data_IF_529223810819
#
_entry.id   IF_529223810819
#
_cell.length_a   1.000
_cell.length_b   1.000
_cell.length_c   1.000
_cell.angle_alpha   90.00
_cell.angle_beta   90.00
_cell.angle_gamma   90.00
#
_symmetry.space_group_name_H-M   'P 1'
#
loop_
_entity.id
_entity.type
_entity.pdbx_description
1 polymer ?
#
# COMPACT_ATOMS: atom_id res chain seq x y z
N UNK A 1 -21.73 -44.94 -10.68
CA UNK A 1 -20.45 -44.56 -11.12
C UNK A 1 -19.39 -43.15 -10.67
N UNK A 2 -19.44 -43.41 -9.08
CA UNK A 2 -18.85 -42.14 -8.68
C UNK A 2 -18.21 -41.95 -6.96
N UNK A 3 -18.51 -43.27 -6.75
CA UNK A 3 -18.29 -42.96 -5.38
C UNK A 3 -17.08 -44.27 -4.96
N UNK A 4 -16.47 -44.75 -6.02
CA UNK A 4 -14.95 -45.32 -5.96
C UNK A 4 -13.47 -44.66 -6.16
N UNK A 5 -13.66 -43.04 -6.78
CA UNK A 5 -12.21 -42.51 -6.94
C UNK A 5 -11.97 -41.47 -5.63
N UNK A 6 -12.55 -41.10 -4.48
CA UNK A 6 -12.48 -40.41 -3.90
C UNK A 6 -11.27 -41.25 -2.81
N UNK A 7 -11.93 -42.51 -2.78
CA UNK A 7 -11.11 -43.23 -1.42
C UNK A 7 -9.84 -43.78 -2.12
N UNK A 8 -9.44 -44.00 -3.34
CA UNK A 8 -8.34 -44.51 -3.87
C UNK A 8 -7.39 -43.46 -3.69
N UNK A 9 -7.49 -42.15 -4.20
CA UNK A 9 -6.59 -40.61 -3.39
C UNK A 9 -6.46 -40.99 -2.54
N UNK A 10 -7.13 -40.86 -1.45
CA UNK A 10 -6.96 -40.40 -0.10
C UNK A 10 -5.92 -41.92 0.44
N UNK A 11 -6.01 -42.88 0.45
CA UNK A 11 -5.27 -43.58 0.58
C UNK A 11 -3.91 -43.88 -0.02
N UNK A 12 -3.69 -43.55 -1.21
CA UNK A 12 -2.51 -42.89 -1.86
C UNK A 12 -1.71 -41.56 -1.36
N UNK A 13 -2.93 -40.45 -1.14
CA UNK A 13 -1.58 -39.56 0.08
C UNK A 13 -1.21 -39.67 1.02
N UNK A 14 -1.77 -40.77 2.04
CA UNK A 14 -1.26 -41.18 3.06
C UNK A 14 -0.26 -42.26 2.99
N UNK A 15 -0.20 -42.86 2.26
CA UNK A 15 0.67 -44.09 1.54
C UNK A 15 2.10 -43.24 1.14
N UNK A 16 1.72 -42.20 0.63
CA UNK A 16 3.00 -41.11 0.34
C UNK A 16 3.40 -40.67 1.14
N UNK A 17 2.99 -39.97 1.92
CA UNK A 17 3.60 -39.26 3.05
C UNK A 17 4.00 -39.77 4.28
N UNK A 18 3.41 -41.76 4.19
CA UNK A 18 4.53 -42.75 5.81
C UNK A 18 5.80 -42.74 4.87
N UNK A 19 5.46 -42.73 3.40
CA UNK A 19 6.75 -43.46 2.95
C UNK A 19 8.25 -42.29 2.64
N UNK A 20 7.44 -41.28 2.90
CA UNK A 20 8.60 -39.81 2.73
C UNK A 20 8.84 -39.64 4.22
N UNK A 21 8.04 -40.14 5.38
CA UNK A 21 8.30 -40.15 7.00
C UNK A 21 9.43 -41.37 7.17
N UNK A 22 9.37 -42.54 6.48
CA UNK A 22 9.81 -43.62 7.02
C UNK A 22 11.62 -43.33 5.86
N UNK A 23 11.90 -42.25 4.99
CA UNK A 23 12.67 -42.30 4.24
C UNK A 23 13.75 -41.25 5.19
N UNK A 24 12.96 -40.30 5.71
CA UNK A 24 13.64 -39.63 6.82
C UNK A 24 14.24 -40.15 7.79
N UNK A 25 13.33 -40.99 8.63
CA UNK A 25 14.15 -41.91 9.65
C UNK A 25 15.07 -42.83 9.16
N UNK A 26 14.95 -43.50 7.96
CA UNK A 26 16.16 -44.32 7.64
C UNK A 26 17.41 -43.03 7.23
N UNK A 27 17.11 -42.04 6.25
CA UNK A 27 18.51 -41.29 6.53
C UNK A 27 18.96 -40.81 7.87
N UNK A 28 18.45 -40.74 8.83
CA UNK A 28 19.21 -40.66 10.03
C UNK A 28 19.70 -41.69 11.14
N UNK A 29 19.37 -42.49 10.39
CA UNK A 29 19.88 -43.62 11.44
C UNK A 29 21.47 -44.39 10.79
N UNK A 30 21.99 -44.01 9.88
CA UNK A 30 23.13 -44.35 9.39
C UNK A 30 24.18 -43.43 8.76
N UNK A 31 24.56 -42.80 9.60
CA UNK A 31 26.37 -42.13 9.41
C UNK A 31 25.96 -40.78 10.37
N UNK A 32 25.91 -40.75 11.58
CA UNK A 32 25.95 -39.77 12.36
C UNK A 32 26.40 -39.84 14.04
N UNK A 33 27.55 -40.94 13.76
CA UNK A 33 27.79 -40.65 15.38
C UNK A 33 29.51 -39.89 15.34
N UNK A 34 29.55 -39.25 14.29
CA UNK A 34 30.92 -38.58 14.30
C UNK A 34 31.06 -36.83 14.16
N UNK A 35 29.75 -36.63 13.61
CA UNK A 35 29.61 -35.35 13.41
C UNK A 35 28.63 -34.41 14.60
N UNK A 36 28.17 -35.06 15.33
CA UNK A 36 27.96 -34.44 17.25
C UNK A 36 28.99 -34.33 17.69
N UNK A 37 29.86 -34.78 18.00
CA UNK A 37 31.06 -33.84 18.77
C UNK A 37 31.75 -32.91 18.25
N UNK A 38 31.50 -32.32 17.76
CA UNK A 38 31.72 -31.22 17.51
C UNK A 38 30.96 -29.88 17.51
N UNK A 39 30.13 -30.01 17.64
CA UNK A 39 28.43 -28.99 18.60
C UNK A 39 28.62 -28.90 19.78
N UNK A 40 29.20 -29.34 20.79
CA UNK A 40 28.56 -29.03 22.39
C UNK A 40 29.39 -27.28 21.94
N UNK A 41 29.11 -26.46 21.89
CA UNK A 41 28.98 -24.74 21.69
C UNK A 41 28.29 -23.78 20.71
N UNK A 42 27.07 -24.15 20.90
CA UNK A 42 26.07 -23.00 20.29
C UNK A 42 24.62 -23.12 21.20
N UNK A 43 24.69 -22.54 22.42
CA UNK A 43 23.38 -21.66 23.50
C UNK A 43 23.25 -20.39 22.85
N UNK A 44 24.89 -19.85 22.01
CA UNK A 44 24.20 -18.57 21.38
C UNK A 44 23.65 -18.26 20.09
N UNK A 45 23.31 -19.28 19.58
CA UNK A 45 22.51 -19.39 18.28
C UNK A 45 20.98 -19.47 18.09
N UNK A 46 20.56 -20.34 19.48
CA UNK A 46 19.30 -19.91 19.61
C UNK A 46 18.35 -18.95 20.26
N UNK A 47 19.58 -18.26 21.03
CA UNK A 47 18.82 -16.99 21.43
C UNK A 47 18.72 -15.54 20.40
N UNK A 48 19.79 -16.01 19.30
CA UNK A 48 19.95 -14.87 18.07
C UNK A 48 18.64 -15.41 17.11
N UNK A 49 18.80 -16.53 17.35
CA UNK A 49 16.97 -16.90 16.32
C UNK A 49 16.41 -16.36 16.60
N UNK A 50 15.71 -16.73 18.24
CA UNK A 50 14.12 -16.33 19.12
C UNK A 50 14.75 -14.12 19.00
N UNK A 51 15.51 -13.85 19.01
CA UNK A 51 15.66 -12.30 19.53
C UNK A 51 15.50 -11.54 17.85
N UNK A 52 15.49 -12.53 16.77
CA UNK A 52 15.42 -12.04 15.47
C UNK A 52 13.71 -12.00 15.38
N UNK A 53 13.29 -13.49 15.70
CA UNK A 53 11.68 -14.11 15.44
C UNK A 53 10.44 -12.45 16.41
N UNK A 54 11.17 -12.25 17.61
CA UNK A 54 10.75 -11.07 18.79
C UNK A 54 10.98 -9.71 17.61
N UNK A 55 12.03 -9.28 17.21
CA UNK A 55 12.40 -8.27 16.91
C UNK A 55 11.45 -8.28 15.25
N UNK A 56 11.39 -9.20 14.86
CA UNK A 56 10.39 -9.31 13.47
C UNK A 56 8.78 -9.02 13.49
N UNK A 57 8.43 -9.93 14.75
CA UNK A 57 6.84 -9.57 14.50
C UNK A 57 6.77 -7.98 15.59
N UNK A 58 7.97 -7.43 15.96
CA UNK A 58 7.69 -6.30 16.47
C UNK A 58 7.16 -4.98 15.01
N UNK A 59 8.53 -5.16 14.33
CA UNK A 59 8.30 -4.14 12.91
C UNK A 59 6.86 -4.30 12.49
N UNK A 60 6.42 -5.49 12.41
CA UNK A 60 4.62 -5.64 11.96
C UNK A 60 3.59 -4.88 12.92
N UNK A 61 3.80 -5.09 13.71
CA UNK A 61 3.20 -4.83 14.89
C UNK A 61 2.93 -3.61 15.21
N UNK A 62 3.81 -2.60 15.13
CA UNK A 62 4.29 -1.44 15.29
C UNK A 62 3.65 -0.39 13.71
N UNK A 63 4.41 -1.31 12.30
CA UNK A 63 3.53 -1.05 11.57
C UNK A 63 2.12 -0.74 11.46
N UNK A 64 1.15 -1.65 11.90
CA UNK A 64 -0.24 -2.39 11.71
C UNK A 64 -1.03 -1.38 12.47
N UNK A 65 -0.13 -0.87 13.89
CA UNK A 65 -0.61 -0.08 14.72
C UNK A 65 -0.77 0.94 14.47
N UNK A 66 0.30 1.83 14.05
CA UNK A 66 0.57 2.99 13.25
C UNK A 66 -0.80 3.20 11.83
N UNK A 67 -0.98 2.25 11.03
CA UNK A 67 -1.09 2.81 9.96
C UNK A 67 -2.62 2.48 10.81
N UNK A 68 -3.03 1.73 11.50
CA UNK A 68 -4.27 1.75 12.23
C UNK A 68 -4.84 2.71 13.12
N UNK A 69 -4.02 3.75 13.86
CA UNK A 69 -3.99 4.93 14.61
C UNK A 69 -3.93 5.82 13.51
N UNK A 70 -2.93 5.98 12.63
CA UNK A 70 -3.16 7.14 12.01
C UNK A 70 -3.96 7.32 10.72
N UNK A 71 -4.35 6.28 9.93
CA UNK A 71 -4.73 6.14 8.96
C UNK A 71 -6.10 5.10 9.18
N UNK A 72 -6.58 5.07 10.18
CA UNK A 72 -7.56 4.17 10.64
C UNK A 72 -8.17 2.55 9.83
N UNK A 73 -6.36 1.70 9.22
CA UNK A 73 -6.29 1.23 8.84
C UNK A 73 -6.15 -0.20 9.77
N UNK A 74 -7.16 -0.89 9.69
CA UNK A 74 -7.07 -2.22 10.66
C UNK A 74 -6.55 -2.68 9.56
N UNK A 75 -5.17 -3.45 9.80
CA UNK A 75 -4.52 -4.75 8.91
C UNK A 75 -4.63 -5.80 9.84
N UNK A 76 -5.13 -6.55 9.54
CA UNK A 76 -5.13 -7.85 10.11
C UNK A 76 -3.70 -8.87 10.00
N UNK A 77 -2.98 -8.76 10.95
CA UNK A 77 -1.80 -9.71 10.83
C UNK A 77 -1.95 -11.28 10.90
N UNK A 78 -1.78 -12.31 10.20
CA UNK A 78 -1.97 -13.63 9.79
C UNK A 78 -0.70 -14.12 9.26
N UNK A 79 -0.04 -14.99 10.16
CA UNK A 79 0.82 -15.71 9.39
C UNK A 79 2.52 -14.94 9.21
N UNK A 80 2.99 -14.25 9.80
CA UNK A 80 3.94 -13.49 9.42
C UNK A 80 5.18 -14.38 9.67
N UNK A 81 5.19 -15.46 10.02
CA UNK A 81 6.38 -15.63 10.46
C UNK A 81 7.24 -16.31 9.27
N UNK A 82 7.38 -16.55 8.21
CA UNK A 82 8.03 -16.99 7.09
C UNK A 82 8.47 -15.61 6.02
N UNK A 83 8.48 -14.51 6.38
CA UNK A 83 8.35 -13.47 5.72
C UNK A 83 10.22 -13.08 5.42
N UNK A 84 11.01 -13.04 4.41
CA UNK A 84 12.03 -12.54 3.96
C UNK A 84 12.59 -11.20 4.33
N UNK A 85 14.09 -10.95 5.15
CA UNK A 85 14.43 -9.46 5.88
C UNK A 85 14.58 -8.44 4.73
N UNK A 86 13.83 -9.16 3.19
CA UNK A 86 13.94 -7.62 2.13
C UNK A 86 12.29 -7.21 2.27
N UNK A 87 11.77 -8.44 2.31
CA UNK A 87 10.24 -7.56 2.26
C UNK A 87 9.96 -6.60 3.62
N UNK A 88 10.76 -7.09 4.74
CA UNK A 88 10.44 -6.74 6.07
C UNK A 88 10.81 -4.80 5.93
N UNK A 89 11.85 -5.10 5.32
CA UNK A 89 13.09 -4.09 4.67
C UNK A 89 12.10 -2.83 4.00
N UNK A 90 11.25 -3.34 2.70
CA UNK A 90 10.66 -2.42 2.32
C UNK A 90 9.45 -2.39 2.63
N UNK A 91 9.00 -2.72 3.43
CA UNK A 91 7.63 -2.28 4.68
C UNK A 91 8.56 -1.35 5.65
N UNK A 92 9.01 -1.66 6.56
CA UNK A 92 9.72 -0.71 7.16
C UNK A 92 9.83 0.90 6.42
N UNK A 93 10.53 0.72 5.02
CA UNK A 93 10.75 1.74 4.54
C UNK A 93 9.67 2.50 3.69
N UNK A 94 8.29 1.50 3.66
CA UNK A 94 7.30 2.52 3.24
C UNK A 94 6.18 2.93 4.13
N UNK A 95 6.53 2.48 5.55
CA UNK A 95 5.98 3.09 6.99
C UNK A 95 6.97 4.48 7.33
N UNK A 96 8.00 4.40 7.06
CA UNK A 96 8.81 5.74 7.38
C UNK A 96 8.46 6.95 5.90
N UNK A 97 7.95 6.35 4.58
CA UNK A 97 7.29 7.37 3.79
C UNK A 97 6.08 7.71 4.09
N UNK A 98 5.65 6.73 4.68
CA UNK A 98 3.93 7.35 4.90
C UNK A 98 4.17 8.58 5.80
N UNK A 99 4.90 8.21 6.94
CA UNK A 99 5.00 8.93 8.08
C UNK A 99 5.46 10.50 7.49
N UNK A 100 6.47 10.62 6.88
CA UNK A 100 6.85 11.73 5.99
C UNK A 100 5.88 12.63 5.54
N UNK A 101 4.85 11.17 5.00
CA UNK A 101 3.91 12.32 4.41
C UNK A 101 2.61 12.64 5.36
N UNK A 102 2.87 12.34 6.01
CA UNK A 102 1.40 12.37 7.42
C UNK A 102 2.12 14.46 8.27
N UNK A 103 3.55 13.86 8.23
CA UNK A 103 4.51 15.45 8.66
C UNK A 103 3.97 16.08 7.61
N UNK A 104 4.36 16.24 6.54
CA UNK A 104 4.11 17.02 5.20
C UNK A 104 2.34 17.77 5.32
N UNK A 105 1.69 16.48 5.27
CA UNK A 105 0.13 16.96 5.35
C UNK A 105 -0.26 18.16 6.40
N UNK A 106 0.77 17.95 7.77
CA UNK A 106 0.07 18.91 8.62
C UNK A 106 0.87 20.11 8.51
N UNK A 107 2.06 20.49 7.85
CA UNK A 107 3.00 21.57 7.64
C UNK A 107 2.08 22.80 7.53
N UNK A 108 2.54 24.26 7.53
CA UNK A 108 2.31 25.32 6.77
C UNK A 108 2.35 25.24 5.51
N UNK A 109 1.12 25.30 4.50
CA UNK A 109 1.21 25.31 3.35
C UNK A 109 2.21 27.00 2.63
N UNK A 110 2.38 26.92 1.43
CA UNK A 110 2.81 28.25 0.66
C UNK A 110 1.62 28.93 0.02
N UNK A 111 0.25 28.52 -0.33
CA UNK A 111 -0.63 29.38 -1.05
C UNK A 111 -1.35 29.40 0.37
N UNK A 112 -2.42 30.74 -0.27
CA UNK A 112 -2.89 31.58 0.66
C UNK A 112 -4.21 31.51 -0.25
N UNK A 113 -4.39 31.14 -1.35
CA UNK A 113 -5.90 31.57 -2.22
C UNK A 113 -5.51 30.90 -3.86
N UNK A 114 -6.62 30.15 -4.18
CA UNK A 114 -6.86 29.94 -5.62
C UNK A 114 -6.20 30.25 -6.85
N UNK A 115 -5.91 31.64 -6.71
CA UNK A 115 -5.34 32.78 -7.62
C UNK A 115 -4.08 32.47 -8.03
N UNK A 116 -3.24 31.50 -6.65
CA UNK A 116 -2.05 32.17 -6.23
C UNK A 116 -1.30 30.68 -7.29
N UNK A 117 -2.16 29.77 -7.74
CA UNK A 117 -1.36 28.24 -8.61
C UNK A 117 -1.51 29.14 -10.12
N UNK A 118 -2.17 30.02 -10.47
CA UNK A 118 -2.22 30.45 -11.72
C UNK A 118 -3.14 29.41 -12.65
N UNK A 119 -3.94 29.35 -12.17
CA UNK A 119 -4.86 27.76 -12.94
C UNK A 119 -5.35 28.67 -14.01
N UNK A 120 -4.73 27.84 -15.57
CA UNK A 120 -5.47 28.43 -16.64
C UNK A 120 -5.23 27.29 -17.62
N UNK A 121 -6.35 27.13 -18.42
CA UNK A 121 -6.15 26.35 -19.72
C UNK A 121 -5.11 26.66 -20.96
N UNK A 122 -4.16 25.75 -21.14
CA UNK A 122 -3.17 25.68 -21.84
C UNK A 122 -3.66 25.56 -23.76
N UNK A 123 -4.54 25.78 -24.48
CA UNK A 123 -5.38 25.12 -25.53
C UNK A 123 -6.55 26.20 -25.77
N UNK A 124 -7.06 26.53 -24.98
CA UNK A 124 -8.57 27.24 -24.88
C UNK A 124 -10.02 26.09 -25.25
N UNK A 125 -9.83 24.70 -24.67
CA UNK A 125 -10.74 23.88 -25.20
C UNK A 125 -11.15 23.53 -23.79
N UNK A 126 -11.19 24.12 -22.82
CA UNK A 126 -11.64 23.68 -21.31
C UNK A 126 -11.53 22.01 -20.76
N UNK A 127 -10.32 21.40 -21.33
CA UNK A 127 -9.51 20.24 -20.84
C UNK A 127 -8.22 20.02 -20.39
N UNK A 128 -7.69 20.79 -21.51
CA UNK A 128 -6.14 20.68 -20.51
C UNK A 128 -5.32 21.72 -20.21
N UNK A 129 -5.52 21.61 -18.34
CA UNK A 129 -4.95 22.39 -17.58
C UNK A 129 -3.17 23.00 -17.08
N UNK A 130 -3.13 23.68 -16.84
CA UNK A 130 -1.64 24.25 -16.19
C UNK A 130 -2.04 25.00 -15.01
N UNK A 131 -0.80 24.58 -13.78
CA UNK A 131 -1.54 25.63 -12.69
C UNK A 131 0.35 25.39 -12.02
N UNK A 132 0.81 26.22 -11.80
CA UNK A 132 2.58 26.41 -10.79
C UNK A 132 1.93 26.36 -9.68
N UNK A 133 3.21 25.65 -9.10
CA UNK A 133 2.90 25.03 -7.18
C UNK A 133 4.74 25.18 -7.58
N UNK A 134 5.11 25.65 -6.21
CA UNK A 134 6.73 25.72 -5.98
C UNK A 134 7.52 26.47 -6.95
N UNK A 135 7.06 26.86 -7.68
CA UNK A 135 7.65 27.27 -9.05
C UNK A 135 7.94 26.18 -9.92
N UNK A 136 7.28 25.19 -9.90
CA UNK A 136 7.15 23.57 -10.83
C UNK A 136 5.83 23.51 -11.53
N UNK A 137 5.79 23.79 -12.64
CA UNK A 137 4.47 23.48 -13.59
C UNK A 137 3.85 21.94 -13.13
N UNK A 138 2.78 21.90 -13.40
CA UNK A 138 2.07 20.93 -13.03
C UNK A 138 0.54 20.94 -13.68
N UNK A 139 0.19 19.63 -14.91
CA UNK A 139 -0.92 19.77 -15.64
C UNK A 139 -1.93 18.72 -14.77
N UNK A 140 -3.19 19.64 -15.02
CA UNK A 140 -4.39 19.18 -14.90
C UNK A 140 -5.19 18.58 -15.95
N UNK A 141 -6.02 17.44 -16.01
CA UNK A 141 -6.91 17.07 -16.86
C UNK A 141 -8.46 17.24 -16.67
N UNK A 142 -9.61 17.67 -17.21
CA UNK A 142 -10.60 17.61 -17.05
C UNK A 142 -11.49 16.26 -18.01
N UNK A 143 -12.06 15.96 -17.38
CA UNK A 143 -13.03 15.07 -17.97
C UNK A 143 -14.61 15.30 -17.56
N UNK A 144 -15.19 15.19 -17.71
CA UNK A 144 -16.71 15.43 -17.54
C UNK A 144 -17.17 14.57 -16.08
N UNK A 145 -17.39 15.43 -14.71
CA UNK A 145 -17.25 15.37 -13.47
C UNK A 145 -15.97 14.64 -12.96
N UNK A 146 -14.58 14.84 -13.08
CA UNK A 146 -13.45 14.46 -12.79
C UNK A 146 -11.67 15.28 -13.27
N UNK A 147 -11.27 15.46 -11.91
CA UNK A 147 -9.83 16.19 -12.21
C UNK A 147 -8.75 14.98 -12.11
N UNK A 148 -7.68 15.00 -13.13
CA UNK A 148 -6.73 14.23 -12.93
C UNK A 148 -5.54 15.16 -12.81
N UNK A 149 -4.95 15.04 -11.68
CA UNK A 149 -3.34 16.05 -11.64
C UNK A 149 -2.29 15.49 -11.55
N UNK A 150 -1.90 15.28 -12.62
CA UNK A 150 -0.21 15.10 -13.18
C UNK A 150 1.04 14.32 -12.45
N UNK A 151 1.44 13.33 -11.71
CA UNK A 151 2.77 13.79 -10.55
C UNK A 151 2.46 14.52 -9.50
N UNK A 152 0.67 14.74 -8.94
CA UNK A 152 0.39 14.85 -7.73
C UNK A 152 0.95 14.85 -6.57
N UNK A 153 1.26 13.28 -6.42
CA UNK A 153 2.28 12.89 -5.21
C UNK A 153 3.51 14.08 -4.91
N UNK A 154 3.95 14.61 -5.73
CA UNK A 154 4.93 15.63 -5.01
C UNK A 154 4.21 16.78 -4.18
N UNK A 155 3.18 17.21 -4.18
CA UNK A 155 2.29 17.76 -3.13
C UNK A 155 1.72 17.43 -2.01
N UNK A 156 2.15 17.60 -1.09
CA UNK A 156 1.98 16.70 -0.02
C UNK A 156 1.54 17.52 1.41
N UNK A 157 1.07 18.91 1.34
CA UNK A 157 0.79 19.73 1.74
C UNK A 157 -1.05 20.01 1.75
N UNK A 158 -1.23 20.01 2.96
CA UNK A 158 -3.36 19.19 3.27
C UNK A 158 -3.96 20.84 2.89
N UNK A 159 -3.64 22.20 3.23
CA UNK A 159 -4.42 23.16 2.86
C UNK A 159 -3.90 23.69 1.83
N UNK A 160 -2.90 23.49 1.02
CA UNK A 160 -2.18 23.78 -0.33
C UNK A 160 -2.89 22.70 -1.23
N UNK A 161 -3.53 21.54 -0.96
CA UNK A 161 -4.44 20.33 -1.87
C UNK A 161 -5.65 21.20 -1.85
N UNK A 162 -6.05 21.59 -0.71
CA UNK A 162 -7.26 22.18 -0.50
C UNK A 162 -7.92 23.74 -1.47
N UNK A 163 -6.23 24.56 -1.35
CA UNK A 163 -6.05 25.65 -2.21
C UNK A 163 -6.61 24.59 -3.81
N UNK A 164 -5.64 23.96 -4.23
CA UNK A 164 -5.54 23.47 -5.44
C UNK A 164 -7.02 23.31 -5.71
N UNK A 165 -7.68 22.31 -5.18
CA UNK A 165 -8.77 21.95 -5.26
C UNK A 165 -9.99 22.96 -5.27
N UNK A 166 -10.05 24.18 -4.34
CA UNK A 166 -10.58 24.96 -4.81
C UNK A 166 -10.70 25.47 -5.91
N UNK A 167 -9.85 26.32 -6.49
CA UNK A 167 -9.27 26.78 -7.77
C UNK A 167 -9.95 25.80 -8.98
N UNK A 168 -9.91 24.60 -9.17
CA UNK A 168 -9.90 23.31 -9.92
C UNK A 168 -11.53 23.24 -10.00
N UNK A 169 -12.62 23.51 -8.75
CA UNK A 169 -13.51 23.23 -8.34
C UNK A 169 -14.42 25.00 -9.20
N UNK A 170 -13.65 26.30 -9.04
CA UNK A 170 -14.36 27.45 -9.61
C UNK A 170 -14.10 27.55 -11.33
N UNK A 171 -13.18 26.20 -11.43
CA UNK A 171 -13.35 26.56 -13.31
C UNK A 171 -13.91 25.23 -13.61
N UNK A 172 -14.17 24.25 -13.18
CA UNK A 172 -14.64 23.07 -13.33
C UNK A 172 -15.71 22.45 -12.23
N UNK A 173 -16.87 22.51 -11.68
CA UNK A 173 -17.74 22.05 -10.44
C UNK A 173 -17.18 20.56 -10.86
N UNK A 174 -17.38 19.57 -9.63
CA UNK A 174 -17.03 18.00 -9.79
C UNK A 174 -18.53 17.45 -8.68
N UNK A 175 -19.06 16.75 -9.20
CA UNK A 175 -20.52 16.23 -8.82
C UNK A 175 -19.44 15.52 -7.80
N UNK A 176 -20.75 15.06 -6.27
CA UNK A 176 -20.42 13.78 -5.38
C UNK A 176 -20.85 12.27 -5.95
N UNK A 177 -20.37 11.67 -4.97
CA UNK A 177 -20.70 10.22 -5.42
C UNK A 177 -22.37 9.88 -5.98
N UNK A 178 -23.01 10.78 -5.11
CA UNK A 178 -25.07 10.80 -5.62
C UNK A 178 -24.81 11.48 -7.03
N UNK A 179 -24.27 12.04 -7.83
CA UNK A 179 -24.72 12.66 -8.70
C UNK A 179 -25.54 14.03 -8.70
N UNK A 180 -25.88 14.21 -7.35
CA UNK A 180 -26.90 15.23 -6.93
C UNK A 180 -26.12 16.44 -6.20
N UNK A 181 -25.29 16.22 -5.49
CA UNK A 181 -24.56 17.15 -4.60
C UNK A 181 -23.02 17.62 -5.24
N UNK A 182 -21.83 18.52 -5.04
CA UNK A 182 -20.89 18.93 -5.49
C UNK A 182 -20.22 18.75 -4.34
N UNK A 183 -19.10 18.06 -4.54
CA UNK A 183 -17.50 17.79 -3.68
C UNK A 183 -17.46 19.21 -3.41
N UNK A 184 -17.01 19.33 -2.15
CA UNK A 184 -16.13 20.66 -1.50
C UNK A 184 -14.60 20.58 -1.55
N UNK A 185 -13.96 21.13 -1.29
CA UNK A 185 -12.35 21.16 -1.68
C UNK A 185 -11.40 20.00 -0.58
N UNK A 186 -12.04 19.96 0.71
CA UNK A 186 -12.26 18.97 1.62
C UNK A 186 -12.75 17.58 0.70
N UNK A 187 -13.42 17.62 0.60
CA UNK A 187 -13.29 15.87 -0.57
C UNK A 187 -12.25 15.67 -1.21
N UNK A 188 -11.97 16.61 -1.98
CA UNK A 188 -11.22 16.33 -3.14
C UNK A 188 -9.63 16.06 -2.51
N UNK A 189 -9.07 17.28 -1.60
CA UNK A 189 -7.96 17.29 -0.90
C UNK A 189 -7.69 15.74 -0.21
N UNK A 190 -9.31 15.33 0.40
CA UNK A 190 -8.75 13.73 1.28
C UNK A 190 -8.68 12.99 0.12
N UNK A 191 -9.15 12.91 -1.20
CA UNK A 191 -8.77 11.39 -1.86
C UNK A 191 -7.32 11.99 -2.71
N UNK A 192 -7.02 12.93 -2.82
CA UNK A 192 -5.52 13.37 -3.00
C UNK A 192 -4.53 12.42 -2.00
N UNK A 193 -4.93 12.95 -0.67
CA UNK A 193 -4.64 12.47 0.43
C UNK A 193 -4.29 11.01 0.34
N UNK A 194 -5.27 10.09 0.48
CA UNK A 194 -5.11 8.73 0.16
C UNK A 194 -4.41 8.47 -1.15
N UNK A 195 -4.31 8.69 -2.25
CA UNK A 195 -3.47 8.33 -3.16
C UNK A 195 -1.39 8.93 -2.73
N UNK A 196 -1.65 10.03 -1.99
CA UNK A 196 -0.24 9.97 -2.08
C UNK A 196 0.73 8.99 -0.44
N UNK A 197 -0.55 9.06 0.41
CA UNK A 197 -0.59 7.50 1.03
C UNK A 197 -0.10 6.42 0.01
N UNK A 198 -0.89 6.14 -0.65
CA UNK A 198 -0.55 4.93 -1.64
C UNK A 198 0.80 4.73 -1.96
N UNK A 199 0.89 6.15 -2.92
CA UNK A 199 2.24 6.53 -3.29
C UNK A 199 3.79 6.09 -2.27
N UNK A 200 3.41 6.70 -1.88
CA UNK A 200 4.73 6.49 -0.30
C UNK A 200 5.09 5.21 0.13
N UNK A 201 3.61 4.51 0.10
CA UNK A 201 3.85 3.39 0.68
C UNK A 201 4.32 1.95 -0.08
N UNK A 202 3.79 2.04 -1.68
CA UNK A 202 4.31 1.57 -2.89
C UNK A 202 5.43 1.21 -2.79
N UNK A 203 6.30 -0.06 -2.86
CA UNK A 203 7.74 -0.16 -3.69
C UNK A 203 7.54 0.77 -5.07
N UNK A 204 9.43 0.93 -5.12
CA UNK A 204 9.43 2.01 -6.18
C UNK A 204 9.74 1.19 -7.33
N UNK A 205 9.88 -0.28 -7.46
CA UNK A 205 9.71 -1.21 -8.78
C UNK A 205 8.40 -1.17 -8.69
N UNK A 206 7.31 -0.94 -7.90
CA UNK A 206 6.13 -1.85 -7.53
C UNK A 206 4.65 -1.05 -9.04
N UNK A 207 4.06 -2.02 -10.18
CA UNK A 207 3.76 -1.47 -10.94
C UNK A 207 3.07 -0.56 -10.98
N UNK A 208 1.57 -0.88 -9.61
CA UNK A 208 0.80 0.49 -9.09
C UNK A 208 1.06 1.59 -8.66
N UNK A 209 2.65 1.63 -8.09
CA UNK A 209 2.96 3.14 -7.72
C UNK A 209 3.01 4.09 -8.95
N UNK A 210 3.07 3.46 -10.21
CA UNK A 210 3.11 4.22 -11.50
C UNK A 210 1.37 4.90 -11.48
N UNK A 211 0.63 3.44 -10.97
CA UNK A 211 -1.04 4.71 -11.18
C UNK A 211 -0.91 5.22 -10.11
N UNK A 212 -0.52 5.70 -8.66
CA UNK A 212 -1.08 6.56 -7.57
C UNK A 212 -0.04 7.62 -7.80
N UNK A 213 1.18 7.92 -8.60
CA UNK A 213 1.76 9.15 -8.99
C UNK A 213 1.02 10.28 -9.18
N UNK A 214 -0.35 9.78 -9.97
CA UNK A 214 -1.44 10.90 -10.57
C UNK A 214 -2.54 10.78 -9.51
N UNK A 215 -3.39 11.20 -9.00
CA UNK A 215 -4.82 11.41 -8.44
C UNK A 215 -5.59 12.00 -9.50
N UNK A 216 -6.59 10.54 -9.50
CA UNK A 216 -7.49 11.29 -10.06
C UNK A 216 -9.16 11.18 -9.29
N UNK A 217 -9.68 12.43 -9.29
CA UNK A 217 -10.63 12.87 -8.33
C UNK A 217 -11.90 12.50 -9.00
N UNK A 218 -12.23 11.08 -8.64
CA UNK A 218 -13.17 10.56 -9.33
C UNK A 218 -14.40 10.65 -8.31
N UNK A 219 -16.01 11.17 -8.88
CA UNK A 219 -17.08 10.82 -7.60
C UNK A 219 -17.40 10.15 -7.17
N UNK A 220 -16.95 8.53 -7.79
CA UNK A 220 -17.10 7.81 -7.24
C UNK A 220 -16.00 7.09 -6.13
N UNK A 221 -15.25 8.03 -6.07
CA UNK A 221 -13.98 7.73 -5.01
C UNK A 221 -13.95 8.72 -3.79
N UNK A 222 -15.14 9.63 -3.98
CA UNK A 222 -15.82 10.30 -3.12
C UNK A 222 -15.48 9.89 -0.84
N UNK A 223 -14.67 10.28 -0.59
CA UNK A 223 -14.87 9.69 1.02
C UNK A 223 -13.90 8.15 1.16
N UNK A 224 -13.96 7.62 0.16
CA UNK A 224 -13.02 6.09 0.30
C UNK A 224 -11.62 6.49 0.94
N UNK A 225 -10.80 5.74 1.76
CA UNK A 225 -9.74 5.37 2.25
C UNK A 225 -8.91 4.71 0.95
N UNK A 226 -7.97 4.51 0.82
CA UNK A 226 -6.79 4.09 0.27
C UNK A 226 -6.80 2.20 0.17
N UNK A 227 -7.60 1.63 1.09
CA UNK A 227 -7.86 0.24 1.53
C UNK A 227 -8.92 0.01 0.60
N UNK A 228 -10.53 1.45 0.72
CA UNK A 228 -11.52 0.86 0.25
C UNK A 228 -11.15 0.91 -1.40
N UNK A 229 -10.88 1.57 -2.09
CA UNK A 229 -10.27 2.07 -3.15
C UNK A 229 -9.53 0.69 -4.00
N UNK A 230 -8.76 0.11 -3.01
CA UNK A 230 -8.16 -1.07 -3.62
C UNK A 230 -8.94 -2.23 -3.67
N UNK A 231 -9.85 -2.25 -2.49
CA UNK A 231 -10.90 -3.44 -2.64
C UNK A 231 -11.88 -3.56 -3.66
N UNK A 232 -12.43 -2.07 -3.81
CA UNK A 232 -13.20 -2.07 -5.37
C UNK A 232 -12.49 -1.88 -6.75
N UNK A 233 -11.10 -1.67 -6.57
CA UNK A 233 -10.30 -1.84 -7.71
C UNK A 233 -9.94 -3.04 -8.26
N UNK A 234 -9.86 -3.92 -7.10
CA UNK A 234 -9.25 -5.46 -7.00
C UNK A 234 -10.07 -6.43 -7.08
N UNK A 235 -11.45 -6.04 -6.03
CA UNK A 235 -12.02 -7.12 -5.49
C UNK A 235 -12.10 -7.83 -3.94
N UNK A 236 -10.90 -7.48 -3.90
CA UNK A 236 -9.94 -7.69 -2.28
C UNK A 236 -9.92 -7.15 -1.40
N UNK A 237 -9.82 -7.24 -0.18
CA UNK A 237 -9.78 -6.66 1.16
C UNK A 237 -8.13 -6.71 1.19
N UNK A 238 -7.18 -5.38 1.48
CA UNK A 238 -6.11 -5.13 1.77
C UNK A 238 -6.08 -5.60 3.11
N UNK A 239 -5.22 -7.11 2.91
CA UNK A 239 -5.16 -7.67 4.36
C UNK A 239 -2.88 -7.03 4.20
N UNK A 240 -2.32 -7.78 5.49
CA UNK A 240 -1.04 -7.69 5.22
C UNK A 240 -0.29 -8.94 4.13
N UNK A 241 -0.46 -9.63 3.71
CA UNK A 241 -0.45 -10.33 2.68
C UNK A 241 -0.69 -10.01 1.29
N UNK A 242 -1.73 -9.51 1.50
CA UNK A 242 -1.90 -9.07 0.16
C UNK A 242 -1.07 -7.56 -0.19
N UNK A 243 -0.96 -6.70 0.66
CA UNK A 243 0.04 -5.86 1.16
C UNK A 243 1.80 -5.89 0.45
N UNK A 244 1.86 -7.50 1.45
CA UNK A 244 3.38 -8.00 1.27
C UNK A 244 3.46 -8.67 -0.10
N UNK A 245 3.02 -8.90 -0.58
CA UNK A 245 2.28 -9.76 -1.82
C UNK A 245 2.80 -8.48 -3.31
N UNK A 246 2.36 -7.36 -3.07
CA UNK A 246 2.49 -6.20 -3.83
C UNK A 246 3.39 -5.19 -3.76
N UNK A 247 4.16 -5.75 -2.48
CA UNK A 247 5.75 -5.49 -2.09
C UNK A 247 6.79 -6.39 -2.86
N UNK A 248 6.37 -7.46 -2.98
CA UNK A 248 6.90 -8.52 -3.82
C UNK A 248 7.23 -8.75 -5.49
N UNK A 249 6.09 -8.33 -5.70
CA UNK A 249 6.00 -7.96 -7.06
C UNK A 249 7.02 -6.88 -7.77
N UNK A 250 7.77 -6.51 -7.38
CA UNK A 250 8.86 -5.30 -8.30
C UNK A 250 9.58 -6.46 -8.95
#
# INVERSE_FOLDING_TARGET
MRRYDYEYNRKSKIWIILLLLIVLVVCFSGCGADFLSRFEGTEEIASGLSTVSEAMTGVVSDASSYLESEFGIGIEIDGLNDTKTETKKKLKKGVEKAKEVKEQLDEEGILSAPSDINLHDVDGKGKNYAFTYDGEEYSAVYTKDNWKIINSYKIANNEDMKIICSALIEEHPVHGSDMESYRTPDDMAYEWEQHNLAYAFLPDDNRWKARTKDVDLNPEDQGLSFTEIYERQTGKQMTIDELMKHMKEG
#
